data_IF_087454230172
#
_entry.id   IF_087454230172
#
_cell.length_a   1.000
_cell.length_b   1.000
_cell.length_c   1.000
_cell.angle_alpha   90.00
_cell.angle_beta   90.00
_cell.angle_gamma   90.00
#
_symmetry.space_group_name_H-M   'P 1'
#
loop_
_entity.id
_entity.type
_entity.pdbx_description
1 polymer ?
#
# COMPACT_ATOMS: atom_id res chain seq x y z
N UNK A 1 -11.74 13.38 -9.64
CA UNK A 1 -11.01 12.36 -9.02
C UNK A 1 -11.65 11.13 -8.95
N UNK A 2 -11.47 10.44 -9.14
CA UNK A 2 -11.97 8.92 -9.46
C UNK A 2 -11.71 7.58 -8.35
N UNK A 3 -11.99 6.65 -7.55
CA UNK A 3 -11.77 5.92 -6.76
C UNK A 3 -11.85 4.67 -7.04
N UNK A 4 -11.00 3.60 -7.82
CA UNK A 4 -10.78 2.60 -7.96
C UNK A 4 -10.39 1.73 -6.82
N UNK A 5 -11.47 0.51 -6.74
CA UNK A 5 -11.30 -0.43 -5.59
C UNK A 5 -11.61 -2.16 -6.35
N UNK A 6 -9.99 -3.08 -5.74
CA UNK A 6 -10.31 -3.92 -7.02
C UNK A 6 -9.73 -5.01 -5.59
N UNK A 7 -10.37 -6.36 -5.76
CA UNK A 7 -9.82 -7.54 -4.92
C UNK A 7 -8.96 -8.35 -6.27
N UNK A 8 -7.55 -8.07 -5.54
CA UNK A 8 -6.86 -9.09 -7.09
C UNK A 8 -6.35 -10.64 -5.72
N UNK A 9 -6.26 -11.68 -7.07
CA UNK A 9 -5.45 -12.44 -6.38
C UNK A 9 -4.18 -12.55 -6.57
N UNK A 10 -3.07 -13.49 -5.89
CA UNK A 10 -1.74 -13.74 -6.79
C UNK A 10 -1.83 -14.15 -8.24
N UNK A 11 -0.56 -13.57 -8.31
CA UNK A 11 -0.69 -13.58 -9.74
C UNK A 11 -1.66 -12.75 -10.83
N UNK A 12 -2.15 -11.98 -10.19
CA UNK A 12 -3.01 -11.07 -11.02
C UNK A 12 -2.00 -9.60 -11.00
N UNK A 13 -2.10 -8.88 -12.47
CA UNK A 13 -1.55 -7.91 -12.52
C UNK A 13 -1.56 -6.64 -11.70
N UNK A 14 -0.90 -5.97 -10.97
CA UNK A 14 -1.36 -4.84 -10.69
C UNK A 14 -1.28 -3.53 -11.46
N UNK A 15 -2.06 -2.34 -11.39
CA UNK A 15 -2.35 -1.47 -12.25
C UNK A 15 -1.58 -0.58 -12.36
N UNK A 16 0.04 -0.38 -11.24
CA UNK A 16 0.97 0.30 -11.42
C UNK A 16 1.59 0.23 -10.22
N UNK A 17 2.81 -0.32 -10.37
CA UNK A 17 3.70 0.20 -9.23
C UNK A 17 4.14 1.75 -9.34
N UNK A 18 4.51 2.63 -8.83
CA UNK A 18 4.48 4.24 -8.32
C UNK A 18 6.32 4.56 -8.89
N UNK A 19 6.74 4.82 -9.90
CA UNK A 19 7.82 5.17 -10.05
C UNK A 19 8.49 6.48 -9.25
N UNK A 20 7.73 7.20 -8.76
CA UNK A 20 8.42 8.24 -7.83
C UNK A 20 8.80 7.56 -6.47
N UNK A 21 7.89 6.30 -6.09
CA UNK A 21 8.33 6.01 -4.90
C UNK A 21 9.94 5.29 -5.38
N UNK A 22 10.25 4.36 -6.29
CA UNK A 22 11.56 3.81 -6.65
C UNK A 22 12.47 5.27 -7.12
N UNK A 23 12.46 6.44 -7.43
CA UNK A 23 13.12 7.54 -7.57
C UNK A 23 13.41 8.00 -6.23
N UNK A 24 12.03 8.11 -5.20
CA UNK A 24 12.36 8.47 -3.41
C UNK A 24 13.44 7.37 -2.66
N UNK A 25 13.66 6.25 -3.09
CA UNK A 25 14.14 5.15 -2.69
C UNK A 25 15.51 5.33 -2.75
N UNK A 26 15.86 5.55 -4.21
CA UNK A 26 17.18 5.46 -4.84
C UNK A 26 17.71 6.68 -4.35
N UNK A 27 16.87 7.68 -4.41
CA UNK A 27 17.96 9.32 -3.77
C UNK A 27 17.99 9.53 -2.27
N UNK A 28 17.19 8.41 -1.75
CA UNK A 28 17.86 8.28 0.02
C UNK A 28 18.80 7.50 0.14
N UNK A 29 19.23 6.37 -0.53
CA UNK A 29 20.48 5.89 -0.64
C UNK A 29 20.25 4.73 0.38
N UNK A 30 19.36 4.01 0.82
CA UNK A 30 18.93 2.96 1.56
C UNK A 30 19.67 1.54 0.79
N UNK A 31 20.71 1.45 1.47
CA UNK A 31 21.87 0.24 1.19
C UNK A 31 20.99 -1.19 0.87
N UNK A 32 19.84 -1.78 1.39
CA UNK A 32 18.87 -2.78 1.03
C UNK A 32 18.31 -2.74 -0.62
N UNK A 33 18.25 -1.42 -0.93
CA UNK A 33 17.60 -1.01 -2.29
C UNK A 33 18.64 -0.70 -3.45
N UNK A 34 20.37 -0.75 -2.80
CA UNK A 34 21.18 -0.18 -3.51
C UNK A 34 21.70 -1.24 -4.91
N UNK A 35 20.99 -2.73 -3.92
CA UNK A 35 21.19 -3.66 -5.61
C UNK A 35 20.55 -3.54 -6.96
N UNK A 36 19.72 -2.74 -7.30
CA UNK A 36 18.74 -2.41 -7.88
C UNK A 36 19.56 -1.62 -8.54
N UNK A 37 20.04 -1.67 -10.00
CA UNK A 37 20.68 -0.68 -11.12
C UNK A 37 19.92 0.53 -12.19
N UNK A 38 18.68 0.33 -11.53
CA UNK A 38 17.41 0.81 -12.35
C UNK A 38 16.29 1.53 -11.54
N UNK A 39 15.36 2.58 -11.96
CA UNK A 39 14.15 2.42 -11.42
C UNK A 39 13.34 1.71 -11.69
N UNK A 40 13.49 0.83 -13.22
CA UNK A 40 12.63 0.17 -13.87
C UNK A 40 12.62 -1.37 -13.20
N UNK A 41 13.72 -1.89 -12.87
CA UNK A 41 14.18 -3.17 -12.21
C UNK A 41 13.37 -2.87 -10.42
N UNK A 42 13.75 -1.99 -9.89
CA UNK A 42 12.97 -1.69 -8.67
C UNK A 42 11.42 -1.61 -8.71
N UNK A 43 10.74 -0.78 -9.78
CA UNK A 43 9.43 -0.98 -9.92
C UNK A 43 9.14 -2.59 -10.28
N UNK A 44 9.72 -3.14 -11.08
CA UNK A 44 9.52 -4.52 -11.83
C UNK A 44 9.48 -5.05 -10.13
N UNK A 45 10.53 -5.34 -9.65
CA UNK A 45 9.86 -5.98 -8.34
C UNK A 45 9.50 -5.86 -7.11
N UNK A 46 9.06 -4.52 -7.33
CA UNK A 46 8.02 -4.33 -6.51
C UNK A 46 6.21 -4.46 -6.52
N UNK A 47 6.45 -4.11 -7.95
CA UNK A 47 5.17 -4.84 -8.71
C UNK A 47 5.42 -6.98 -8.26
N UNK A 48 6.10 -7.44 -8.58
CA UNK A 48 6.36 -8.93 -8.31
C UNK A 48 6.22 -9.58 -7.09
N UNK A 49 6.87 -8.17 -6.19
CA UNK A 49 6.19 -8.62 -4.47
C UNK A 49 4.30 -8.33 -4.31
N UNK A 50 3.79 -7.09 -4.63
CA UNK A 50 3.00 -6.75 -4.80
C UNK A 50 1.86 -8.06 -5.62
N UNK A 51 2.51 -8.50 -6.64
CA UNK A 51 1.36 -9.56 -7.01
C UNK A 51 2.00 -11.58 -6.75
N UNK A 52 2.67 -11.04 -5.98
CA UNK A 52 2.59 -12.23 -5.23
C UNK A 52 1.40 -12.68 -4.21
N UNK A 53 0.81 -11.91 -3.71
CA UNK A 53 0.14 -11.88 -2.92
C UNK A 53 -1.43 -11.89 -3.36
N UNK A 54 -2.26 -12.16 -2.38
CA UNK A 54 -3.75 -11.65 -2.48
C UNK A 54 -4.45 -10.86 -1.57
N UNK A 55 -4.48 -9.65 -2.09
CA UNK A 55 -4.36 -8.24 -1.98
C UNK A 55 -6.24 -7.19 -2.54
N UNK A 56 -6.32 -6.77 -1.39
CA UNK A 56 -6.92 -5.33 -1.77
C UNK A 56 -5.95 -4.35 -2.15
N UNK A 57 -6.59 -3.89 -3.58
CA UNK A 57 -6.12 -2.33 -3.90
C UNK A 57 -6.81 -1.46 -4.43
N UNK A 58 -6.42 -0.03 -3.76
CA UNK A 58 -7.07 1.26 -3.44
C UNK A 58 -6.15 1.90 -4.51
N UNK A 59 -6.95 2.69 -5.48
CA UNK A 59 -6.19 3.34 -6.84
C UNK A 59 -6.94 4.80 -6.50
N UNK A 60 -6.47 6.18 -6.19
CA UNK A 60 -7.06 7.25 -6.98
C UNK A 60 -6.34 7.54 -8.04
N UNK A 61 -7.36 8.21 -9.09
CA UNK A 61 -6.69 8.79 -10.82
C UNK A 61 -7.66 10.34 -10.40
N UNK A 62 -6.91 10.86 -11.14
CA UNK A 62 -7.10 12.55 -11.72
C UNK A 62 -8.37 12.17 -12.96
N UNK A 63 -8.98 13.53 -13.10
CA UNK A 63 -9.64 13.81 -13.95
C UNK A 63 -9.26 13.39 -15.53
N UNK A 64 -7.48 13.24 -15.90
CA UNK A 64 -6.71 13.16 -16.65
C UNK A 64 -6.55 11.80 -16.85
N UNK A 65 -7.00 10.85 -15.96
CA UNK A 65 -6.65 9.61 -16.08
C UNK A 65 -5.45 9.25 -15.38
N UNK A 66 -5.10 9.79 -14.79
CA UNK A 66 -3.14 9.50 -14.10
C UNK A 66 -3.60 9.20 -12.51
N UNK A 67 -2.77 8.00 -12.26
CA UNK A 67 -2.17 7.81 -10.86
C UNK A 67 -1.88 8.54 -9.66
N UNK A 68 -2.73 9.22 -8.99
CA UNK A 68 -2.97 10.36 -7.99
C UNK A 68 -2.09 9.14 -6.54
N UNK A 69 -2.46 8.23 -6.70
CA UNK A 69 -2.72 7.47 -4.93
C UNK A 69 -2.79 6.29 -5.17
N UNK A 70 -2.05 4.98 -4.39
CA UNK A 70 -2.18 3.74 -4.28
C UNK A 70 -1.97 3.45 -2.74
N UNK A 71 -3.32 2.71 -2.62
CA UNK A 71 -2.90 1.59 -1.07
C UNK A 71 -3.25 0.10 -1.39
N UNK A 72 -1.85 -0.34 -1.26
CA UNK A 72 -2.23 -1.70 -1.39
C UNK A 72 -2.20 -2.74 0.08
N UNK A 73 -3.28 -3.07 0.31
CA UNK A 73 -3.56 -3.97 2.01
C UNK A 73 -3.47 -5.70 1.43
N UNK A 74 -3.08 -6.21 2.47
CA UNK A 74 -2.84 -7.90 2.44
C UNK A 74 -3.77 -8.32 3.80
N UNK A 75 -4.69 -9.21 3.89
CA UNK A 75 -4.80 -10.04 5.41
C UNK A 75 -3.91 -10.57 6.13
N UNK A 76 -3.63 -10.40 6.98
CA UNK A 76 -2.30 -11.09 8.27
C UNK A 76 -3.49 -11.55 9.43
N UNK A 77 -2.68 -12.82 10.03
CA UNK A 77 -3.07 -13.12 11.06
C UNK A 77 -1.85 -12.91 11.98
N UNK A 78 -1.88 -12.30 13.61
CA UNK A 78 -0.88 -12.33 14.23
C UNK A 78 -0.81 -12.41 15.58
N UNK A 79 -0.44 -13.37 16.75
CA UNK A 79 -0.64 -13.58 18.15
C UNK A 79 -1.18 -12.03 19.15
N UNK A 80 -0.56 -10.88 18.58
CA UNK A 80 -1.02 -9.93 19.24
C UNK A 80 -1.77 -9.19 18.64
N UNK A 81 -2.40 -9.19 17.39
CA UNK A 81 -3.38 -8.48 16.64
C UNK A 81 -4.14 -8.99 16.41
N UNK A 82 -4.87 -10.40 16.13
CA UNK A 82 -5.76 -11.24 15.74
C UNK A 82 -5.20 -11.40 13.92
N UNK A 83 -6.29 -11.15 13.51
CA UNK A 83 -6.41 -10.78 11.90
C UNK A 83 -6.72 -9.66 11.72
N UNK A 84 -6.42 -8.87 10.74
CA UNK A 84 -5.90 -7.79 10.27
C UNK A 84 -5.85 -7.26 8.83
N UNK A 85 -6.32 -6.19 8.41
CA UNK A 85 -5.72 -5.98 6.97
C UNK A 85 -4.08 -4.98 7.29
N UNK A 86 -3.14 -5.66 7.10
CA UNK A 86 -1.72 -4.72 6.85
C UNK A 86 -2.24 -3.78 5.48
N UNK A 87 -1.37 -2.85 5.83
CA UNK A 87 -1.22 -1.56 4.31
C UNK A 87 0.88 -2.22 4.35
N UNK A 88 0.72 -3.03 3.31
CA UNK A 88 1.70 -3.08 2.82
C UNK A 88 2.60 -1.94 2.06
N UNK A 89 1.52 -1.30 1.19
CA UNK A 89 2.11 -0.21 0.50
C UNK A 89 1.08 1.32 0.55
N UNK A 90 1.61 2.28 0.81
CA UNK A 90 0.28 3.12 0.36
C UNK A 90 1.48 4.45 -0.24
N UNK A 91 0.91 5.17 -1.15
CA UNK A 91 1.37 6.17 -1.75
C UNK A 91 0.35 7.43 -2.40
N UNK A 92 0.68 8.47 -2.23
CA UNK A 92 0.14 9.75 -2.93
C UNK A 92 1.14 10.45 -3.10
N UNK A 93 0.90 11.31 -4.41
CA UNK A 93 1.06 12.54 -4.48
C UNK A 93 -0.01 13.70 -4.04
N UNK A 94 -0.96 13.39 -3.46
CA UNK A 94 -1.91 14.36 -3.01
C UNK A 94 -2.44 13.59 -1.50
N UNK A 95 -1.83 13.82 -0.17
CA UNK A 95 -2.36 13.44 0.37
C UNK A 95 -3.83 13.37 1.37
N UNK A 96 -4.58 14.28 0.45
CA UNK A 96 -6.47 14.16 0.71
C UNK A 96 -6.38 11.63 0.06
N UNK A 97 -5.29 11.57 -0.63
CA UNK A 97 -6.02 10.50 -1.60
C UNK A 97 -6.17 9.29 -0.55
N UNK A 98 -5.19 9.21 -0.19
CA UNK A 98 -4.75 8.23 0.66
C UNK A 98 -5.62 8.26 1.94
N UNK A 99 -5.90 9.82 2.38
CA UNK A 99 -7.02 9.48 3.94
C UNK A 99 -8.67 8.98 3.74
N UNK A 100 -8.74 8.92 1.94
CA UNK A 100 -10.12 8.12 1.42
C UNK A 100 -9.73 6.46 1.45
N UNK A 101 -9.02 6.49 1.18
CA UNK A 101 -8.07 5.20 1.10
C UNK A 101 -8.03 4.35 2.38
N UNK A 102 -7.71 4.75 3.51
CA UNK A 102 -7.35 4.30 5.10
C UNK A 102 -8.90 4.21 5.59
N UNK A 103 -9.64 5.30 5.06
CA UNK A 103 -11.26 4.99 5.40
C UNK A 103 -11.91 3.71 5.07
N UNK A 104 -11.64 3.65 3.43
CA UNK A 104 -12.22 2.64 3.23
C UNK A 104 -11.48 1.23 3.58
N UNK A 105 -9.88 1.26 3.82
CA UNK A 105 -9.46 -0.55 4.41
C UNK A 105 -10.52 -0.22 5.99
N UNK A 106 -10.69 0.48 6.69
CA UNK A 106 -11.48 -0.04 7.84
C UNK A 106 -12.70 -0.09 7.69
N UNK A 107 -13.45 0.54 6.86
CA UNK A 107 -14.84 -0.34 6.46
C UNK A 107 -14.43 -1.53 6.11
N UNK A 108 -13.78 -2.01 5.11
CA UNK A 108 -13.48 -3.14 4.81
C UNK A 108 -12.54 -4.22 5.87
N UNK A 109 -12.29 -4.02 6.75
CA UNK A 109 -11.92 -4.72 7.93
C UNK A 109 -12.97 -5.00 8.40
N UNK A 110 -14.33 -3.95 8.92
CA UNK A 110 -15.34 -4.36 9.65
C UNK A 110 -16.17 -5.04 8.81
N UNK A 111 -16.11 -5.18 7.74
CA UNK A 111 -17.11 -5.93 6.87
C UNK A 111 -16.59 -7.13 6.50
N UNK A 112 -15.03 -7.63 6.83
CA UNK A 112 -14.89 -8.57 6.60
C UNK A 112 -14.72 -9.34 8.12
N UNK A 113 -15.26 -8.81 9.05
CA UNK A 113 -14.93 -9.34 10.11
C UNK A 113 -13.43 -10.01 10.99
N UNK A 114 -12.81 -8.34 10.73
CA UNK A 114 -11.58 -8.75 11.25
C UNK A 114 -11.37 -7.73 12.21
N UNK A 115 -10.03 -8.01 13.06
CA UNK A 115 -9.92 -7.21 14.25
C UNK A 115 -9.61 -5.59 14.07
N UNK A 116 -9.04 -5.12 12.80
CA UNK A 116 -8.85 -4.10 12.46
C UNK A 116 -7.58 -3.92 11.62
N UNK A 117 -7.18 -3.08 11.49
CA UNK A 117 -6.10 -1.96 10.35
C UNK A 117 -4.72 -2.03 11.09
N UNK A 118 -3.70 -2.64 10.41
CA UNK A 118 -2.46 -2.22 10.67
C UNK A 118 -1.52 -1.31 9.76
N UNK A 119 -0.82 -0.25 10.13
CA UNK A 119 -0.32 0.49 9.20
C UNK A 119 0.91 1.33 9.56
N UNK A 120 1.72 1.79 8.64
CA UNK A 120 3.09 1.77 9.06
C UNK A 120 3.14 3.51 9.04
N UNK A 121 3.55 4.28 10.23
CA UNK A 121 3.72 5.74 9.53
C UNK A 121 4.88 6.35 10.18
N UNK A 122 6.10 6.54 9.00
CA UNK A 122 6.96 7.52 9.65
C UNK A 122 6.91 8.96 10.45
N UNK A 123 7.81 8.82 11.00
CA UNK A 123 7.66 9.89 12.48
C UNK A 123 8.98 10.50 12.56
N UNK A 124 9.53 11.19 11.86
CA UNK A 124 11.39 11.88 12.26
C UNK A 124 12.33 10.34 11.13
N UNK A 125 12.77 10.32 12.51
CA UNK A 125 13.66 8.87 12.11
C UNK A 125 12.94 7.44 12.46
N UNK A 126 11.90 7.98 12.94
CA UNK A 126 11.14 6.62 13.97
C UNK A 126 10.23 6.29 12.92
N UNK A 127 9.84 4.61 12.82
CA UNK A 127 9.04 3.83 12.12
C UNK A 127 8.02 3.49 13.33
N UNK A 128 6.85 4.28 13.49
CA UNK A 128 6.12 3.73 14.54
C UNK A 128 4.46 2.84 13.45
N UNK A 129 4.36 2.16 14.54
CA UNK A 129 2.97 0.75 13.87
C UNK A 129 1.83 1.82 14.44
N UNK A 130 0.90 1.42 13.79
CA UNK A 130 -0.17 1.92 14.32
C UNK A 130 -1.12 0.65 13.99
N UNK A 131 -1.95 0.38 15.15
CA UNK A 131 -3.08 -0.98 14.79
C UNK A 131 -4.20 -0.11 15.33
N UNK A 132 -5.18 0.01 14.57
CA UNK A 132 -6.75 0.77 14.61
C UNK A 132 -7.66 -0.70 14.56
N UNK A 133 -7.82 -0.90 16.53
CA UNK A 133 -9.41 -1.56 16.15
C UNK A 133 -10.87 -1.20 15.84
N UNK A 134 -11.31 -2.13 15.03
CA UNK A 134 -13.03 -2.29 14.69
C UNK A 134 -13.73 -1.71 15.91
N UNK A 135 -13.18 -1.78 17.27
CA UNK A 135 -14.16 -1.88 18.67
C UNK A 135 -14.50 -0.05 18.58
#
# INVERSE_FOLDING_TARGET
MEYIKAFRKAGEPTAAAPDYLCEKVRQAGLDNWQRYHTVEDMSRDISADIESLDRFEFLAVDEAGKLTGMLIATQEENPHHGDFLLTRYAFSIDPKSLSVGYRWLFKLSQMLDLDGTLYTKKSGKDTIYRFKNND
#
